data_IF_823844308430
#
_entry.id   IF_823844308430
#
_cell.length_a   1.000
_cell.length_b   1.000
_cell.length_c   1.000
_cell.angle_alpha   90.00
_cell.angle_beta   90.00
_cell.angle_gamma   90.00
#
_symmetry.space_group_name_H-M   'P 1'
#
loop_
_entity.id
_entity.type
_entity.pdbx_description
1 polymer ?
#
# COMPACT_ATOMS: atom_id res chain seq x y z
N UNK A 1 7.74 6.73 -48.84
CA UNK A 1 6.75 6.78 -47.07
C UNK A 1 7.89 7.39 -46.62
N UNK A 2 8.20 8.75 -45.62
CA UNK A 2 8.91 9.01 -44.63
C UNK A 2 8.23 8.99 -43.83
N UNK A 3 8.41 8.05 -42.77
CA UNK A 3 7.68 7.83 -41.88
C UNK A 3 8.45 8.51 -40.44
N UNK A 4 7.70 9.77 -40.20
CA UNK A 4 8.22 11.01 -39.86
C UNK A 4 9.05 11.02 -38.18
N UNK A 5 10.30 10.80 -38.07
CA UNK A 5 10.56 10.36 -36.84
C UNK A 5 10.96 10.65 -35.54
N UNK A 6 10.23 12.24 -36.13
CA UNK A 6 10.20 13.13 -34.87
C UNK A 6 8.52 12.74 -34.21
N UNK A 7 7.63 12.06 -34.39
CA UNK A 7 6.76 11.88 -34.30
C UNK A 7 6.53 10.42 -33.05
N UNK A 8 7.23 9.90 -33.79
CA UNK A 8 7.56 8.58 -33.12
C UNK A 8 8.93 8.79 -31.59
N UNK A 9 9.62 9.89 -31.43
CA UNK A 9 10.07 10.30 -30.44
C UNK A 9 9.11 10.78 -29.30
N UNK A 10 8.12 11.76 -29.53
CA UNK A 10 7.12 11.95 -28.72
C UNK A 10 6.30 11.00 -28.21
N UNK A 11 5.88 10.11 -29.18
CA UNK A 11 5.13 9.00 -28.57
C UNK A 11 6.11 8.07 -27.42
N UNK A 12 7.30 7.70 -27.57
CA UNK A 12 8.07 6.97 -27.29
C UNK A 12 8.17 7.33 -25.67
N UNK A 13 8.24 9.12 -25.61
CA UNK A 13 8.44 9.88 -24.21
C UNK A 13 7.24 9.63 -23.30
N UNK A 14 6.01 9.86 -24.20
CA UNK A 14 4.72 10.07 -23.31
C UNK A 14 4.45 8.57 -23.03
N UNK A 15 4.97 7.26 -23.74
CA UNK A 15 4.95 6.00 -23.00
C UNK A 15 5.87 5.98 -21.94
N UNK A 16 6.75 6.43 -21.70
CA UNK A 16 7.91 6.75 -20.62
C UNK A 16 8.16 7.28 -19.66
N UNK A 17 6.75 8.39 -19.50
CA UNK A 17 5.78 9.36 -18.42
C UNK A 17 4.82 8.41 -18.00
N UNK A 18 4.00 7.09 -18.86
CA UNK A 18 3.22 6.22 -18.42
C UNK A 18 3.61 5.35 -17.69
N UNK A 19 4.74 5.03 -17.52
CA UNK A 19 5.69 3.66 -16.82
C UNK A 19 5.77 4.22 -15.56
N UNK A 20 6.14 5.32 -14.87
CA UNK A 20 6.08 5.83 -13.84
C UNK A 20 4.50 5.81 -13.09
N UNK A 21 3.42 6.22 -13.77
CA UNK A 21 2.38 6.42 -13.38
C UNK A 21 1.85 4.95 -12.92
N UNK A 22 2.13 4.21 -14.09
CA UNK A 22 1.34 2.71 -13.35
C UNK A 22 2.13 1.66 -12.20
N UNK A 23 3.95 2.25 -12.12
CA UNK A 23 4.77 2.26 -11.02
C UNK A 23 3.94 2.42 -9.80
N UNK A 24 3.67 4.26 -9.45
CA UNK A 24 3.60 4.77 -8.42
C UNK A 24 1.81 4.41 -8.24
N UNK A 25 0.81 3.67 -9.51
CA UNK A 25 -0.57 3.51 -8.81
C UNK A 25 -0.21 1.92 -8.38
N UNK A 26 0.90 1.43 -8.95
CA UNK A 26 1.27 -0.53 -8.13
C UNK A 26 1.20 -0.17 -6.66
N UNK A 27 2.63 0.85 -6.47
CA UNK A 27 2.85 1.32 -5.32
C UNK A 27 2.02 2.05 -4.27
N UNK A 28 1.09 2.70 -4.72
CA UNK A 28 -0.30 3.03 -3.97
C UNK A 28 -1.02 2.05 -3.21
N UNK A 29 -1.28 1.02 -4.48
CA UNK A 29 -2.20 -0.16 -4.14
C UNK A 29 -1.76 -1.19 -3.27
N UNK A 30 -0.48 -1.13 -3.50
CA UNK A 30 0.55 -2.08 -1.99
C UNK A 30 0.12 -1.17 -0.50
N UNK A 31 0.45 0.00 -0.94
CA UNK A 31 0.56 0.64 0.75
C UNK A 31 -0.83 0.91 1.61
N UNK A 32 -2.04 1.33 0.12
CA UNK A 32 -2.80 1.30 0.77
C UNK A 32 -3.60 -0.09 1.33
N UNK A 33 -3.49 -1.58 0.61
CA UNK A 33 -3.24 -2.82 0.65
C UNK A 33 -2.48 -3.05 2.05
N UNK A 34 -1.23 -2.99 2.73
CA UNK A 34 -1.15 -2.68 3.82
C UNK A 34 -1.73 -2.38 5.08
N UNK A 35 -2.08 -1.01 4.61
CA UNK A 35 -2.81 0.12 6.16
C UNK A 35 -3.91 -0.51 6.29
N UNK A 36 -5.27 -0.99 4.95
CA UNK A 36 -6.41 -1.66 5.58
C UNK A 36 -6.12 -2.78 6.52
N UNK A 37 -4.96 -3.42 6.35
CA UNK A 37 -4.63 -4.76 7.16
C UNK A 37 -4.15 -4.24 8.36
N UNK A 38 -3.26 -3.24 8.23
CA UNK A 38 -3.17 -2.75 9.42
C UNK A 38 -3.81 -2.53 10.56
N UNK A 39 -5.00 -2.30 9.84
CA UNK A 39 -6.14 -0.91 10.32
C UNK A 39 -6.66 -2.15 11.18
N UNK A 40 -7.42 -3.20 10.32
CA UNK A 40 -8.08 -4.52 10.39
C UNK A 40 -7.76 -4.96 11.81
N UNK A 41 -6.32 -5.30 11.65
CA UNK A 41 -5.17 -5.95 13.11
C UNK A 41 -5.46 -5.29 14.17
N UNK A 42 -5.11 -3.80 14.60
CA UNK A 42 -5.69 -3.19 15.08
C UNK A 42 -6.80 -2.44 15.91
N UNK A 43 -8.11 -2.92 14.75
CA UNK A 43 -9.78 -3.06 15.33
C UNK A 43 -9.63 -4.59 16.43
N UNK A 44 -9.21 -5.42 15.66
CA UNK A 44 -9.24 -6.97 15.86
C UNK A 44 -8.47 -6.85 17.55
N UNK A 45 -7.48 -5.82 17.89
CA UNK A 45 -6.85 -5.57 19.00
C UNK A 45 -7.30 -5.30 19.94
N UNK A 46 -8.17 -4.16 19.69
CA UNK A 46 -8.81 -3.11 20.31
C UNK A 46 -9.96 -3.71 20.83
N UNK A 47 -10.54 -4.31 19.97
CA UNK A 47 -11.66 -4.94 20.31
C UNK A 47 -12.25 -6.56 21.05
N UNK A 48 -10.62 -7.39 20.72
CA UNK A 48 -10.04 -7.90 22.30
C UNK A 48 -9.66 -7.54 22.97
N UNK A 49 -9.19 -6.60 23.22
CA UNK A 49 -8.87 -5.75 24.76
C UNK A 49 -10.17 -5.04 25.14
N UNK A 50 -10.98 -5.03 24.58
CA UNK A 50 -12.39 -3.94 25.34
C UNK A 50 -13.45 -5.26 25.74
N UNK A 51 -13.26 -6.83 24.89
CA UNK A 51 -13.97 -7.71 24.85
C UNK A 51 -13.51 -8.56 26.47
N UNK A 52 -11.71 -8.50 26.55
CA UNK A 52 -11.35 -9.46 27.46
C UNK A 52 -10.49 -8.21 27.91
N UNK A 53 -11.34 -7.80 29.25
CA UNK A 53 -10.57 -6.75 29.89
C UNK A 53 -8.98 -7.17 30.56
N UNK A 54 -8.34 -6.85 30.79
CA UNK A 54 -6.67 -6.86 31.44
C UNK A 54 -7.16 -7.57 32.51
N UNK A 55 -7.29 -8.89 32.51
CA UNK A 55 -6.71 -9.56 34.03
C UNK A 55 -5.26 -9.22 34.58
N UNK A 56 -5.54 -8.31 35.85
CA UNK A 56 -4.25 -7.71 36.33
C UNK A 56 -3.13 -9.15 36.10
N UNK A 57 -1.76 -8.59 35.50
CA UNK A 57 -0.86 -9.24 35.13
C UNK A 57 -0.21 -9.96 36.57
N UNK A 58 -0.20 -11.03 37.00
CA UNK A 58 0.12 -11.64 37.99
C UNK A 58 2.15 -12.10 37.87
N UNK A 59 2.42 -10.25 37.76
CA UNK A 59 4.07 -10.36 38.19
C UNK A 59 4.63 -10.82 39.23
N UNK A 60 4.22 -11.66 40.44
CA UNK A 60 4.67 -12.46 41.65
C UNK A 60 4.14 -13.63 41.31
N UNK A 61 5.30 -14.61 41.24
CA UNK A 61 5.60 -15.65 41.95
C UNK A 61 6.72 -16.65 40.55
N UNK A 62 7.51 -16.66 40.76
CA UNK A 62 9.14 -16.99 40.46
C UNK A 62 10.41 -16.38 40.43
#
# INVERSE_FOLDING_TARGET
MNLYPSYFKLHVRWLRSFTPVTYFSKLLGIRSLAAFLQLELFRVYKVLTICVPPSPPVYGLF
#
